data_IF_602963964367
#
_entry.id   IF_602963964367
#
_cell.length_a   1.000
_cell.length_b   1.000
_cell.length_c   1.000
_cell.angle_alpha   90.00
_cell.angle_beta   90.00
_cell.angle_gamma   90.00
#
_symmetry.space_group_name_H-M   'P 1'
#
loop_
_entity.id
_entity.type
_entity.pdbx_description
1 polymer ?
#
# COMPACT_ATOMS: atom_id res chain seq x y z
N UNK A 1 -32.25 -8.77 18.09
CA UNK A 1 -31.23 -7.98 17.86
C UNK A 1 -31.23 -8.84 16.66
N UNK A 2 -30.77 -8.16 15.36
CA UNK A 2 -31.11 -9.21 13.85
C UNK A 2 -29.41 -9.51 14.05
N UNK A 3 -29.84 -10.98 13.38
CA UNK A 3 -28.31 -11.82 13.24
C UNK A 3 -27.53 -11.99 12.16
N UNK A 4 -26.04 -10.87 12.22
CA UNK A 4 -25.65 -11.51 10.97
C UNK A 4 -25.33 -12.55 10.15
N UNK A 5 -26.43 -13.16 9.19
CA UNK A 5 -25.93 -14.33 8.74
C UNK A 5 -25.14 -14.65 7.60
N UNK A 6 -24.54 -13.51 7.43
CA UNK A 6 -23.27 -12.84 6.31
C UNK A 6 -22.08 -14.42 6.29
N UNK A 7 -21.62 -13.53 7.75
CA UNK A 7 -20.28 -14.61 8.40
C UNK A 7 -20.78 -15.86 8.34
N UNK A 8 -22.12 -16.58 8.56
CA UNK A 8 -22.19 -18.05 7.81
C UNK A 8 -22.17 -18.50 6.38
N UNK A 9 -21.89 -18.11 5.87
CA UNK A 9 -21.94 -18.43 3.97
C UNK A 9 -19.92 -18.32 4.05
N UNK A 10 -20.49 -19.86 3.09
CA UNK A 10 -19.20 -19.95 2.71
C UNK A 10 -18.65 -19.23 1.34
N UNK A 11 -19.32 -18.66 1.04
CA UNK A 11 -19.37 -17.85 -0.11
C UNK A 11 -19.07 -16.11 0.05
N UNK A 12 -18.83 -15.57 1.78
CA UNK A 12 -18.89 -14.47 2.06
C UNK A 12 -17.30 -14.20 1.79
N UNK A 13 -16.75 -13.55 1.16
CA UNK A 13 -15.32 -13.20 1.31
C UNK A 13 -14.77 -13.15 2.55
N UNK A 14 -15.70 -12.14 3.22
CA UNK A 14 -15.00 -11.35 4.19
C UNK A 14 -14.63 -12.54 5.99
N UNK A 15 -14.93 -13.75 5.48
CA UNK A 15 -14.57 -14.79 5.82
C UNK A 15 -13.17 -15.39 6.24
N UNK A 16 -12.35 -15.76 7.19
CA UNK A 16 -11.63 -15.62 7.34
C UNK A 16 -10.76 -17.00 6.64
N UNK A 17 -11.41 -18.41 6.36
CA UNK A 17 -11.41 -19.44 6.03
C UNK A 17 -10.91 -18.64 3.97
N UNK A 18 -11.87 -18.06 3.19
CA UNK A 18 -11.73 -17.35 2.21
C UNK A 18 -10.91 -16.55 1.65
N UNK A 19 -10.13 -15.79 2.54
CA UNK A 19 -8.90 -14.43 2.83
C UNK A 19 -7.81 -15.47 2.78
N UNK A 20 -8.03 -16.54 3.59
CA UNK A 20 -6.90 -17.41 3.64
C UNK A 20 -6.64 -17.99 2.40
N UNK A 21 -7.90 -18.70 1.70
CA UNK A 21 -7.09 -19.45 0.08
C UNK A 21 -6.89 -18.16 -0.96
N UNK A 22 -7.30 -16.97 -0.83
CA UNK A 22 -6.89 -16.10 -1.53
C UNK A 22 -5.40 -15.81 -1.39
N UNK A 23 -5.46 -15.54 0.03
CA UNK A 23 -3.86 -14.99 0.15
C UNK A 23 -2.58 -16.39 -0.40
N UNK A 24 -2.82 -17.90 -0.06
CA UNK A 24 -2.46 -18.88 -0.64
C UNK A 24 -2.23 -18.68 -2.23
N UNK A 25 -3.14 -18.51 -2.91
CA UNK A 25 -3.41 -18.48 -4.56
C UNK A 25 -2.70 -16.90 -5.02
N UNK A 26 -2.32 -16.10 -4.16
CA UNK A 26 -1.65 -14.88 -4.30
C UNK A 26 -0.30 -15.27 -4.47
N UNK A 27 -0.09 -16.12 -3.02
CA UNK A 27 1.35 -15.96 -2.92
C UNK A 27 1.84 -17.08 -3.63
N UNK A 28 1.03 -17.98 -4.52
CA UNK A 28 1.39 -18.94 -5.05
C UNK A 28 2.13 -18.20 -6.33
N UNK A 29 1.05 -17.53 -7.13
CA UNK A 29 0.91 -16.40 -8.12
C UNK A 29 2.40 -15.57 -7.73
N UNK A 30 2.68 -15.00 -7.14
CA UNK A 30 3.13 -14.66 -6.18
C UNK A 30 4.77 -15.15 -6.77
N UNK A 31 4.87 -15.96 -6.15
CA UNK A 31 6.14 -17.18 -5.97
C UNK A 31 6.44 -17.45 -7.21
N UNK A 32 5.15 -17.62 -8.51
CA UNK A 32 5.89 -18.07 -9.74
C UNK A 32 6.52 -16.57 -10.57
N UNK A 33 5.90 -16.07 -10.59
CA UNK A 33 6.36 -14.22 -10.61
C UNK A 33 8.00 -13.97 -9.93
N UNK A 34 7.95 -14.41 -9.06
CA UNK A 34 9.70 -14.17 -8.49
C UNK A 34 10.51 -15.58 -8.93
N UNK A 35 10.18 -16.57 -9.18
CA UNK A 35 10.82 -17.59 -9.73
C UNK A 35 11.11 -17.50 -11.20
N UNK A 36 10.24 -16.31 -12.08
CA UNK A 36 10.57 -16.33 -13.40
C UNK A 36 11.25 -14.89 -13.38
N UNK A 37 11.23 -13.76 -12.46
CA UNK A 37 12.31 -12.75 -12.19
C UNK A 37 13.60 -13.66 -11.87
N UNK A 38 13.96 -14.40 -10.72
CA UNK A 38 15.08 -14.79 -10.70
C UNK A 38 15.87 -15.75 -12.14
N UNK A 39 14.73 -16.25 -12.86
CA UNK A 39 15.22 -16.94 -14.32
C UNK A 39 15.85 -15.41 -15.27
N UNK A 40 15.46 -15.03 -15.17
CA UNK A 40 15.63 -13.32 -15.85
C UNK A 40 17.07 -12.97 -15.38
N UNK A 41 17.04 -12.32 -13.97
CA UNK A 41 18.18 -12.15 -13.72
C UNK A 41 19.39 -13.09 -13.61
N UNK A 42 19.49 -14.27 -13.75
CA UNK A 42 19.91 -15.08 -13.96
C UNK A 42 20.61 -15.13 -15.09
N UNK A 43 19.87 -14.98 -16.17
CA UNK A 43 20.33 -15.05 -17.50
C UNK A 43 21.15 -13.95 -17.84
N UNK A 44 20.67 -12.71 -17.43
CA UNK A 44 21.32 -11.49 -17.21
C UNK A 44 22.21 -11.57 -16.34
N UNK A 45 22.61 -12.09 -14.92
CA UNK A 45 23.99 -12.21 -15.04
C UNK A 45 25.10 -12.90 -15.23
N UNK A 46 24.34 -13.68 -16.07
CA UNK A 46 25.56 -15.16 -16.85
C UNK A 46 25.80 -13.73 -17.97
N UNK A 47 25.11 -13.28 -18.48
CA UNK A 47 25.75 -12.25 -19.70
C UNK A 47 26.34 -11.51 -19.26
N UNK A 48 26.22 -10.76 -17.71
CA UNK A 48 27.22 -9.77 -17.11
C UNK A 48 28.74 -10.45 -17.00
N UNK A 49 29.17 -11.66 -16.50
CA UNK A 49 29.67 -12.48 -16.49
C UNK A 49 30.25 -13.09 -17.55
N UNK A 50 30.11 -13.28 -18.58
CA UNK A 50 30.26 -13.94 -19.85
C UNK A 50 31.39 -12.36 -20.84
N UNK A 51 30.41 -11.15 -20.39
CA UNK A 51 31.22 -9.75 -20.71
C UNK A 51 32.42 -9.63 -20.49
N UNK A 52 32.24 -9.95 -18.87
CA UNK A 52 33.24 -9.73 -17.77
C UNK A 52 34.67 -10.78 -18.50
N UNK A 53 34.10 -11.99 -18.66
CA UNK A 53 35.20 -12.90 -19.00
C UNK A 53 35.63 -12.80 -20.26
N UNK A 54 35.22 -11.89 -21.06
CA UNK A 54 35.62 -11.64 -22.66
C UNK A 54 34.87 -13.23 -23.30
N UNK A 55 34.29 -13.68 -23.22
CA UNK A 55 33.24 -14.51 -23.96
C UNK A 55 32.06 -13.60 -24.26
N UNK A 56 31.89 -14.58 -26.27
CA UNK A 56 30.37 -14.03 -26.79
C UNK A 56 29.30 -14.41 -25.77
N UNK A 57 28.70 -13.14 -25.19
CA UNK A 57 27.50 -13.48 -25.20
C UNK A 57 26.38 -14.37 -25.31
N UNK A 58 25.74 -14.95 -24.17
CA UNK A 58 24.26 -15.84 -25.00
C UNK A 58 23.26 -15.12 -25.84
N UNK A 59 22.51 -15.35 -26.86
CA UNK A 59 21.88 -14.79 -27.55
C UNK A 59 20.63 -14.07 -26.77
N UNK A 60 19.91 -13.14 -27.00
CA UNK A 60 18.79 -12.91 -26.35
C UNK A 60 17.96 -12.97 -26.82
N UNK A 61 16.80 -13.94 -26.07
CA UNK A 61 15.21 -14.95 -26.41
C UNK A 61 13.85 -14.17 -26.99
N UNK A 62 14.37 -12.45 -26.09
CA UNK A 62 13.16 -11.62 -26.33
C UNK A 62 13.17 -11.30 -27.36
N UNK A 63 13.62 -11.65 -28.51
CA UNK A 63 13.81 -11.07 -30.32
C UNK A 63 13.80 -12.48 -30.87
N UNK A 64 13.04 -13.07 -30.37
CA UNK A 64 11.46 -13.61 -31.62
C UNK A 64 10.92 -12.75 -32.44
N UNK A 65 10.70 -12.51 -33.33
CA UNK A 65 9.49 -11.80 -34.11
C UNK A 65 8.29 -12.58 -33.57
N UNK A 66 7.37 -11.90 -33.00
CA UNK A 66 6.21 -12.54 -32.56
C UNK A 66 5.54 -12.93 -33.86
N UNK A 67 5.72 -14.41 -34.88
CA UNK A 67 4.79 -14.43 -35.29
C UNK A 67 3.37 -13.89 -35.32
N UNK A 68 3.07 -13.49 -36.38
CA UNK A 68 1.47 -12.98 -36.40
C UNK A 68 0.34 -13.49 -35.07
N UNK A 69 0.83 -13.55 -34.32
CA UNK A 69 -0.54 -14.55 -32.85
C UNK A 69 -1.61 -13.30 -33.38
N UNK A 70 -3.24 -14.24 -33.70
CA UNK A 70 -4.49 -13.36 -33.92
C UNK A 70 -4.69 -12.74 -33.45
N UNK A 71 -5.37 -11.28 -33.54
CA UNK A 71 -6.20 -10.38 -32.41
C UNK A 71 -6.83 -11.34 -31.26
N UNK A 72 -6.87 -11.45 -30.38
CA UNK A 72 -7.44 -11.94 -29.19
C UNK A 72 -9.28 -12.04 -29.98
N UNK A 73 -9.78 -13.46 -29.39
CA UNK A 73 -11.47 -13.70 -29.62
C UNK A 73 -11.56 -12.64 -29.10
N UNK A 74 -12.17 -11.60 -29.47
CA UNK A 74 -13.32 -10.88 -29.16
C UNK A 74 -14.43 -11.86 -28.37
N UNK A 75 -14.57 -11.34 -26.84
CA UNK A 75 -15.64 -11.63 -25.68
C UNK A 75 -16.31 -10.65 -26.16
N UNK A 76 -17.65 -11.39 -26.98
CA UNK A 76 -18.81 -10.57 -27.17
C UNK A 76 -19.48 -10.77 -25.77
N UNK A 77 -18.88 -9.68 -25.01
CA UNK A 77 -19.91 -9.15 -23.81
C UNK A 77 -21.52 -9.60 -24.38
N UNK A 78 -22.23 -10.54 -23.73
CA UNK A 78 -23.62 -10.82 -23.55
C UNK A 78 -24.30 -9.31 -23.79
N UNK A 79 -24.05 -8.32 -24.39
CA UNK A 79 -25.64 -7.22 -24.37
C UNK A 79 -26.87 -7.76 -24.29
N UNK A 80 -27.64 -7.13 -24.04
CA UNK A 80 -28.64 -8.15 -24.34
C UNK A 80 -29.35 -7.93 -25.45
N UNK A 81 -30.17 -8.99 -26.52
CA UNK A 81 -31.13 -9.47 -26.57
C UNK A 81 -31.66 -8.27 -27.71
N UNK A 82 -31.10 -8.20 -29.03
CA UNK A 82 -31.72 -7.79 -29.85
C UNK A 82 -31.70 -9.16 -30.64
N UNK A 83 -32.37 -9.86 -31.44
CA UNK A 83 -32.77 -11.11 -31.37
C UNK A 83 -32.49 -10.92 -33.45
N UNK A 84 -30.99 -11.70 -33.65
CA UNK A 84 -30.38 -11.40 -34.72
C UNK A 84 -31.53 -11.58 -35.92
N UNK A 85 -31.51 -10.95 -37.05
CA UNK A 85 -32.33 -10.95 -37.92
C UNK A 85 -32.12 -12.04 -38.81
N UNK A 86 -33.17 -13.23 -39.28
CA UNK A 86 -33.10 -14.38 -39.95
C UNK A 86 -33.13 -13.70 -41.77
N UNK A 87 -32.46 -14.64 -42.53
CA UNK A 87 -32.59 -13.91 -43.97
C UNK A 87 -33.98 -14.61 -44.65
N UNK A 88 -34.71 -13.47 -45.17
CA UNK A 88 -35.91 -14.11 -45.89
C UNK A 88 -35.93 -15.03 -46.95
N UNK A 89 -36.47 -15.78 -47.25
CA UNK A 89 -36.74 -16.65 -48.39
C UNK A 89 -36.53 -15.70 -49.80
N UNK A 90 -35.39 -16.09 -50.30
CA UNK A 90 -34.49 -15.17 -51.75
C UNK A 90 -33.96 -14.26 -51.58
N UNK A 91 -33.27 -14.13 -50.60
CA UNK A 91 -32.30 -13.00 -50.08
C UNK A 91 -30.77 -13.24 -50.37
N UNK A 92 -29.90 -13.01 -51.15
CA UNK A 92 -28.80 -13.17 -51.52
C UNK A 92 -27.57 -12.98 -49.89
N UNK A 93 -26.62 -13.10 -50.03
CA UNK A 93 -26.09 -12.84 -48.70
C UNK A 93 -25.50 -10.99 -48.57
N UNK A 94 -25.10 -11.03 -49.78
CA UNK A 94 -25.16 -9.10 -49.77
C UNK A 94 -26.52 -8.39 -49.45
N UNK A 95 -27.31 -8.76 -49.95
CA UNK A 95 -28.42 -8.09 -50.03
C UNK A 95 -29.33 -8.23 -48.41
N UNK A 96 -29.18 -9.21 -47.83
CA UNK A 96 -29.14 -9.01 -46.18
C UNK A 96 -28.81 -8.50 -45.53
N UNK A 97 -27.03 -8.39 -45.77
CA UNK A 97 -26.29 -7.46 -44.97
C UNK A 97 -26.82 -6.15 -45.61
N UNK A 98 -27.49 -5.89 -46.52
CA UNK A 98 -27.32 -4.14 -47.06
C UNK A 98 -28.81 -3.93 -46.66
N UNK A 99 -29.84 -4.89 -46.11
CA UNK A 99 -30.63 -4.88 -45.26
C UNK A 99 -30.60 -4.36 -44.12
N UNK A 100 -29.58 -5.07 -43.60
CA UNK A 100 -29.58 -4.98 -41.64
C UNK A 100 -28.55 -3.72 -41.47
N UNK A 101 -27.94 -3.32 -42.58
CA UNK A 101 -27.06 -1.99 -42.45
C UNK A 101 -28.31 -0.92 -42.47
N UNK A 102 -28.99 -0.87 -43.33
CA UNK A 102 -30.13 0.04 -43.71
C UNK A 102 -30.89 0.05 -42.24
N UNK A 103 -31.27 -0.79 -41.86
CA UNK A 103 -32.12 -0.99 -40.63
C UNK A 103 -31.20 -0.46 -39.58
N UNK A 104 -29.89 -0.72 -39.18
CA UNK A 104 -29.21 0.26 -38.31
C UNK A 104 -29.11 1.30 -38.15
N UNK A 105 -29.24 2.10 -39.56
CA UNK A 105 -28.71 3.61 -40.04
C UNK A 105 -29.78 4.14 -39.38
N UNK A 106 -31.23 3.77 -40.03
CA UNK A 106 -32.39 4.37 -39.93
C UNK A 106 -32.79 4.48 -38.29
N UNK A 107 -32.33 3.22 -37.63
CA UNK A 107 -32.58 3.46 -35.71
C UNK A 107 -31.67 4.21 -35.24
N UNK A 108 -30.70 4.69 -36.14
CA UNK A 108 -29.47 5.49 -35.55
C UNK A 108 -30.05 7.47 -35.61
N UNK A 109 -30.65 7.17 -36.96
CA UNK A 109 -31.51 8.64 -37.34
C UNK A 109 -32.82 8.55 -36.37
N UNK A 110 -33.33 7.67 -35.90
CA UNK A 110 -34.90 7.86 -35.25
C UNK A 110 -34.62 8.21 -33.60
N UNK A 111 -33.34 7.87 -32.96
CA UNK A 111 -32.41 8.06 -31.65
C UNK A 111 -32.47 9.70 -31.29
N UNK A 112 -31.78 10.37 -32.90
CA UNK A 112 -30.91 11.68 -32.99
C UNK A 112 -32.28 12.50 -33.10
N UNK A 113 -33.51 12.01 -33.74
CA UNK A 113 -34.75 12.89 -33.99
C UNK A 113 -35.43 12.99 -32.21
N UNK A 114 -35.52 11.65 -31.60
CA UNK A 114 -36.08 11.98 -30.66
C UNK A 114 -35.95 12.57 -29.18
N UNK A 115 -34.68 13.24 -29.37
CA UNK A 115 -33.72 13.78 -28.23
C UNK A 115 -34.39 15.24 -28.77
N UNK A 116 -34.64 15.61 -30.24
CA UNK A 116 -35.09 17.13 -30.62
C UNK A 116 -36.95 17.48 -30.06
N UNK A 117 -37.16 17.03 -28.72
CA UNK A 117 -38.79 17.81 -28.67
C UNK A 117 -38.55 19.13 -27.46
N UNK A 118 -38.86 20.16 -28.64
CA UNK A 118 -38.81 21.25 -27.76
C UNK A 118 -39.68 21.55 -26.44
N UNK A 119 -39.07 21.65 -25.41
CA UNK A 119 -39.61 21.69 -24.04
C UNK A 119 -39.44 23.19 -23.02
N UNK A 120 -39.91 24.16 -24.14
CA UNK A 120 -40.18 25.49 -23.18
C UNK A 120 -40.68 26.54 -24.09
N UNK A 121 -41.29 27.13 -23.06
CA UNK A 121 -42.39 28.33 -23.31
C UNK A 121 -41.43 29.94 -23.23
N UNK A 122 -40.72 29.74 -24.26
CA UNK A 122 -39.49 31.03 -24.15
C UNK A 122 -40.47 31.68 -25.83
N UNK A 123 -40.32 32.86 -25.44
CA UNK A 123 -40.42 34.00 -26.58
C UNK A 123 -38.97 34.09 -27.47
N UNK A 124 -39.61 33.63 -28.58
CA UNK A 124 -38.79 33.25 -29.89
C UNK A 124 -38.13 34.55 -30.32
N UNK A 125 -38.15 36.02 -29.90
CA UNK A 125 -37.56 37.07 -30.19
C UNK A 125 -36.72 37.93 -29.17
N UNK A 126 -36.01 38.01 -29.13
CA UNK A 126 -35.60 38.88 -27.83
C UNK A 126 -35.58 39.93 -27.79
N UNK A 127 -35.72 41.05 -26.41
CA UNK A 127 -36.46 42.03 -26.27
C UNK A 127 -35.47 43.38 -27.75
N UNK A 128 -34.61 43.17 -28.45
CA UNK A 128 -33.92 44.12 -29.18
C UNK A 128 -34.31 43.44 -30.54
N UNK A 129 -35.40 42.46 -30.90
CA UNK A 129 -35.72 41.81 -32.31
C UNK A 129 -35.55 41.02 -33.01
N UNK A 130 -34.25 40.73 -32.05
CA UNK A 130 -33.58 39.42 -33.31
C UNK A 130 -33.85 37.90 -32.49
N UNK A 131 -33.88 37.32 -33.77
CA UNK A 131 -34.51 35.49 -33.42
C UNK A 131 -33.32 34.99 -33.05
N UNK A 132 -33.65 34.84 -31.61
CA UNK A 132 -32.97 33.78 -30.97
C UNK A 132 -33.03 32.58 -30.47
N UNK A 133 -32.38 31.93 -31.19
CA UNK A 133 -32.45 30.05 -31.69
C UNK A 133 -32.63 29.75 -30.51
N UNK A 134 -31.26 30.04 -29.22
CA UNK A 134 -30.45 29.31 -28.47
C UNK A 134 -31.17 29.61 -27.11
N UNK A 135 -32.24 30.85 -26.67
CA UNK A 135 -32.88 30.99 -26.22
C UNK A 135 -31.56 31.64 -24.79
N UNK A 136 -31.86 32.45 -23.80
CA UNK A 136 -31.16 33.21 -22.53
C UNK A 136 -30.37 32.27 -21.58
N UNK A 137 -30.11 31.13 -22.42
CA UNK A 137 -29.14 30.06 -21.37
C UNK A 137 -28.11 31.10 -20.96
N UNK A 138 -27.38 32.07 -21.33
CA UNK A 138 -26.14 32.55 -21.37
C UNK A 138 -26.36 33.38 -19.95
N UNK A 139 -27.76 34.27 -19.92
CA UNK A 139 -28.17 35.07 -18.63
C UNK A 139 -27.89 34.10 -17.73
N UNK A 140 -28.67 32.59 -17.77
CA UNK A 140 -29.06 31.50 -16.58
C UNK A 140 -27.88 31.23 -16.10
N UNK A 141 -27.10 31.25 -16.76
CA UNK A 141 -25.34 30.59 -16.63
C UNK A 141 -24.85 31.16 -15.57
N UNK A 142 -24.83 32.54 -15.80
CA UNK A 142 -23.45 33.44 -14.70
C UNK A 142 -23.64 34.14 -13.65
N UNK A 143 -24.48 33.20 -12.64
CA UNK A 143 -24.74 33.59 -11.07
C UNK A 143 -23.44 32.83 -9.91
N UNK A 144 -22.73 31.97 -10.69
CA UNK A 144 -21.65 32.18 -9.74
C UNK A 144 -20.27 31.80 -10.61
N UNK A 145 -19.39 32.81 -10.21
CA UNK A 145 -17.85 33.10 -10.73
C UNK A 145 -17.38 32.34 -9.68
N UNK A 146 -16.96 31.31 -10.26
CA UNK A 146 -16.23 30.32 -9.71
C UNK A 146 -14.41 31.18 -9.86
N UNK A 147 -13.95 31.55 -9.17
CA UNK A 147 -12.47 32.16 -8.85
C UNK A 147 -12.09 31.13 -9.56
N UNK A 148 -12.02 29.67 -9.26
CA UNK A 148 -10.76 28.88 -9.60
C UNK A 148 -10.90 28.58 -11.45
N UNK A 149 -12.15 28.62 -11.90
CA UNK A 149 -12.83 28.47 -13.18
C UNK A 149 -12.21 29.72 -13.82
N UNK A 150 -11.92 30.51 -13.44
CA UNK A 150 -11.62 32.07 -13.99
C UNK A 150 -10.08 31.97 -14.11
N UNK A 151 -9.01 31.49 -13.06
CA UNK A 151 -7.64 31.21 -13.14
C UNK A 151 -7.35 30.05 -14.46
N UNK A 152 -8.10 28.97 -14.47
CA UNK A 152 -7.54 28.14 -15.21
C UNK A 152 -8.17 28.76 -16.84
N UNK A 153 -9.38 29.15 -16.85
CA UNK A 153 -9.14 29.76 -18.70
C UNK A 153 -8.84 30.93 -18.51
N UNK A 154 -7.80 31.79 -17.81
CA UNK A 154 -6.77 32.57 -17.84
C UNK A 154 -5.40 32.15 -18.52
N UNK A 155 -5.49 30.80 -17.58
CA UNK A 155 -4.14 29.62 -17.82
C UNK A 155 -3.90 28.89 -19.62
N UNK A 156 -5.51 28.68 -19.72
CA UNK A 156 -5.40 28.29 -20.93
C UNK A 156 -5.40 29.47 -22.10
N UNK A 157 -5.91 30.52 -21.93
CA UNK A 157 -5.71 31.15 -23.16
C UNK A 157 -4.38 31.96 -22.80
N UNK A 158 -3.85 31.71 -21.68
CA UNK A 158 -1.63 32.17 -21.99
C UNK A 158 -1.31 31.04 -23.02
N UNK A 159 -1.63 30.04 -22.37
CA UNK A 159 -1.22 29.03 -22.80
C UNK A 159 -1.31 28.80 -24.63
N UNK A 160 -2.43 28.80 -24.90
CA UNK A 160 -2.56 29.35 -26.44
C UNK A 160 -2.40 30.07 -27.31
N UNK A 161 -2.00 31.72 -26.41
CA UNK A 161 -1.09 32.67 -26.78
C UNK A 161 -0.10 32.48 -26.74
N UNK A 162 0.56 31.44 -26.25
CA UNK A 162 1.91 30.91 -26.10
C UNK A 162 2.35 29.82 -27.39
N UNK A 163 1.55 29.19 -27.78
CA UNK A 163 1.38 28.27 -29.01
C UNK A 163 1.93 29.25 -29.84
N UNK A 164 0.75 29.96 -29.92
CA UNK A 164 0.95 31.14 -31.77
C UNK A 164 1.77 32.25 -31.55
N UNK A 165 2.33 32.49 -30.18
CA UNK A 165 2.57 33.93 -30.10
C UNK A 165 4.51 33.39 -29.76
N UNK A 166 5.46 33.74 -30.77
CA UNK A 166 6.64 33.54 -30.44
C UNK A 166 7.63 34.65 -29.68
N UNK A 167 6.99 35.03 -28.49
CA UNK A 167 7.32 36.23 -27.41
C UNK A 167 8.29 35.52 -26.62
N UNK A 168 10.00 35.88 -26.95
CA UNK A 168 10.53 35.58 -26.06
C UNK A 168 10.85 35.72 -24.15
N UNK A 169 9.53 36.66 -24.24
CA UNK A 169 9.28 36.94 -22.66
C UNK A 169 8.68 35.75 -21.71
N UNK A 170 7.90 35.20 -22.71
CA UNK A 170 6.65 33.90 -22.21
C UNK A 170 7.61 32.15 -22.18
N UNK A 171 9.04 32.25 -23.36
CA UNK A 171 9.66 31.33 -22.97
C UNK A 171 10.83 31.55 -21.83
N UNK A 172 11.03 32.42 -21.47
CA UNK A 172 11.98 32.48 -19.87
C UNK A 172 11.59 32.30 -18.68
N UNK A 173 10.47 31.60 -18.37
CA UNK A 173 9.60 30.86 -17.67
C UNK A 173 9.43 31.98 -16.55
N UNK A 174 8.46 31.94 -15.84
CA UNK A 174 7.86 33.10 -14.63
C UNK A 174 8.65 34.01 -14.17
N UNK A 175 10.02 33.75 -14.25
CA UNK A 175 10.86 34.51 -13.66
C UNK A 175 12.46 35.04 -15.22
N UNK A 176 12.55 34.54 -16.04
CA UNK A 176 13.85 34.45 -16.56
C UNK A 176 13.67 35.72 -17.77
N UNK A 177 12.77 36.68 -17.67
CA UNK A 177 12.84 38.29 -18.05
C UNK A 177 13.21 39.40 -16.81
N UNK A 178 13.07 38.62 -15.66
CA UNK A 178 13.96 39.52 -14.48
C UNK A 178 15.04 39.36 -14.07
N UNK A 179 15.66 38.12 -14.15
CA UNK A 179 16.96 37.41 -13.36
C UNK A 179 17.83 37.30 -14.57
N UNK A 180 19.03 37.51 -14.92
CA UNK A 180 19.85 37.33 -15.80
C UNK A 180 20.43 36.12 -15.11
N UNK A 181 20.80 35.01 -15.80
CA UNK A 181 21.42 34.32 -15.09
C UNK A 181 22.87 34.37 -14.27
N UNK A 182 23.79 35.44 -14.29
CA UNK A 182 24.63 35.66 -13.44
C UNK A 182 24.30 36.07 -11.91
N UNK A 183 22.61 36.42 -12.14
CA UNK A 183 22.65 37.29 -10.95
C UNK A 183 21.82 36.39 -10.13
N UNK A 184 22.07 35.10 -10.05
CA UNK A 184 21.30 34.21 -9.11
C UNK A 184 22.48 33.74 -7.83
N UNK A 185 22.77 33.91 -6.98
CA UNK A 185 23.28 33.75 -5.98
C UNK A 185 22.77 32.40 -5.66
N UNK A 186 23.89 30.88 -5.81
CA UNK A 186 23.66 29.73 -5.20
C UNK A 186 22.23 29.12 -6.14
N UNK A 187 22.39 28.65 -7.10
CA UNK A 187 22.44 27.31 -7.25
C UNK A 187 21.19 26.77 -7.25
N UNK A 188 20.02 26.75 -6.97
CA UNK A 188 18.64 26.84 -7.07
C UNK A 188 18.27 26.27 -8.47
N UNK A 189 18.89 25.65 -9.52
CA UNK A 189 18.62 25.10 -10.50
C UNK A 189 16.72 24.78 -10.29
N UNK A 190 16.05 25.22 -11.61
CA UNK A 190 14.41 25.10 -10.93
C UNK A 190 14.53 23.60 -11.21
N UNK A 191 13.86 22.83 -10.31
CA UNK A 191 13.01 21.95 -9.97
C UNK A 191 12.65 21.23 -11.44
N UNK A 192 13.25 21.49 -12.82
CA UNK A 192 12.85 21.35 -13.96
C UNK A 192 12.98 19.80 -14.02
N UNK A 193 14.26 19.10 -13.09
CA UNK A 193 14.50 17.73 -13.02
C UNK A 193 13.26 16.99 -12.06
N UNK A 194 12.59 17.74 -11.52
CA UNK A 194 11.42 17.24 -10.64
C UNK A 194 10.14 15.95 -10.82
N UNK A 195 10.22 16.45 -12.40
CA UNK A 195 9.26 15.89 -13.23
C UNK A 195 9.83 14.80 -13.96
N UNK A 196 8.97 13.49 -14.19
CA UNK A 196 9.29 12.17 -14.43
C UNK A 196 9.09 12.71 -16.38
N UNK A 197 9.46 11.78 -17.53
CA UNK A 197 9.70 11.70 -18.75
C UNK A 197 8.20 12.23 -18.96
N UNK A 198 6.89 11.74 -18.16
CA UNK A 198 5.65 12.82 -18.87
C UNK A 198 5.18 13.97 -18.32
N UNK A 199 6.23 14.67 -17.46
CA UNK A 199 5.94 16.00 -16.76
C UNK A 199 5.25 15.76 -15.07
N UNK A 200 4.59 14.48 -15.32
CA UNK A 200 4.08 14.32 -13.61
C UNK A 200 5.47 14.52 -12.55
N UNK A 201 5.01 15.12 -11.21
CA UNK A 201 6.10 15.25 -10.55
C UNK A 201 6.13 13.95 -9.35
N UNK A 202 7.70 13.27 -9.61
CA UNK A 202 7.79 12.02 -8.83
C UNK A 202 7.74 12.50 -6.98
N UNK A 203 6.93 12.38 -6.56
CA UNK A 203 7.07 12.61 -4.78
C UNK A 203 8.50 11.84 -4.12
N UNK A 204 8.57 10.53 -4.83
CA UNK A 204 9.68 10.33 -3.77
C UNK A 204 11.22 10.09 -4.64
N UNK A 205 11.04 11.32 -5.62
CA UNK A 205 11.94 10.72 -6.83
C UNK A 205 13.47 11.81 -5.61
N UNK A 206 12.98 12.66 -5.00
CA UNK A 206 13.72 13.90 -3.84
C UNK A 206 14.12 12.82 -3.04
N UNK A 207 13.60 12.05 -2.28
CA UNK A 207 13.99 10.94 -1.51
C UNK A 207 15.42 9.87 -1.97
N UNK A 208 14.94 9.51 -2.87
CA UNK A 208 15.98 8.53 -3.85
C UNK A 208 17.16 9.46 -4.34
N UNK A 209 17.38 10.63 -4.50
CA UNK A 209 18.36 11.50 -4.79
C UNK A 209 19.00 11.78 -3.37
N UNK A 210 18.19 12.21 -2.62
CA UNK A 210 19.11 12.35 -1.29
C UNK A 210 19.47 10.75 -0.77
N UNK A 211 18.87 9.52 -0.81
CA UNK A 211 19.33 8.36 -0.78
C UNK A 211 20.55 8.13 -1.39
N UNK A 212 20.92 8.24 -2.88
CA UNK A 212 22.11 7.93 -3.47
C UNK A 212 23.10 9.14 -3.17
N UNK A 213 22.91 10.44 -2.99
CA UNK A 213 24.07 11.26 -2.36
C UNK A 213 24.78 10.62 -0.56
N UNK A 214 23.55 10.12 -0.44
CA UNK A 214 24.08 9.45 1.04
C UNK A 214 24.89 8.56 1.18
N UNK A 215 24.69 7.61 0.16
CA UNK A 215 25.07 5.95 -0.15
C UNK A 215 26.36 6.83 -0.77
N UNK A 216 26.51 7.66 -1.90
CA UNK A 216 28.00 7.85 -2.55
C UNK A 216 28.91 8.83 -1.81
N UNK A 217 28.10 9.12 -0.92
CA UNK A 217 29.19 10.05 0.36
C UNK A 217 29.71 9.40 1.47
N UNK A 218 30.93 9.27 1.23
CA UNK A 218 32.24 8.55 1.95
C UNK A 218 31.78 9.20 3.50
N UNK A 219 31.40 10.07 3.59
CA UNK A 219 31.46 11.06 5.13
C UNK A 219 30.47 10.01 5.85
N UNK A 220 29.25 10.31 5.32
CA UNK A 220 27.95 9.52 5.81
C UNK A 220 27.78 8.12 5.99
N UNK A 221 28.83 7.61 5.04
CA UNK A 221 28.98 6.39 5.43
C UNK A 221 29.54 5.91 6.63
N UNK A 222 30.95 7.01 7.23
CA UNK A 222 31.34 6.75 8.20
C UNK A 222 30.71 7.40 9.74
N UNK A 223 29.75 7.96 9.25
CA UNK A 223 28.66 8.82 10.05
C UNK A 223 27.69 7.94 10.94
N UNK A 224 27.38 6.67 9.45
CA UNK A 224 26.41 5.62 10.08
C UNK A 224 27.47 4.45 10.51
N UNK A 225 28.18 4.49 10.44
CA UNK A 225 29.37 3.30 11.29
C UNK A 225 29.76 3.90 12.50
N UNK A 226 29.64 4.97 12.98
CA UNK A 226 30.25 5.87 14.01
C UNK A 226 29.05 5.63 15.14
N UNK A 227 27.37 6.06 14.75
CA UNK A 227 26.10 5.99 15.20
C UNK A 227 25.63 4.01 15.61
N UNK A 228 26.37 3.30 14.80
CA UNK A 228 25.53 1.84 15.06
C UNK A 228 27.12 1.62 16.25
N UNK A 229 28.20 2.18 16.22
CA UNK A 229 29.69 1.98 17.30
C UNK A 229 28.39 2.35 18.62
N UNK A 230 27.91 3.71 18.79
CA UNK A 230 27.58 4.05 20.03
C UNK A 230 26.31 3.60 20.47
N UNK A 231 25.36 3.03 19.28
CA UNK A 231 24.50 2.04 19.95
C UNK A 231 24.56 1.06 20.04
N UNK A 232 25.69 0.08 20.07
CA UNK A 232 26.68 -1.31 20.48
C UNK A 232 26.83 -1.14 21.62
N UNK A 233 27.28 0.12 22.02
CA UNK A 233 28.46 0.60 22.85
C UNK A 233 27.00 1.04 24.23
N UNK A 234 26.01 1.44 24.14
CA UNK A 234 24.82 1.69 25.03
C UNK A 234 24.46 0.50 25.09
N UNK A 235 24.24 -0.41 24.30
CA UNK A 235 23.80 -1.82 24.51
C UNK A 235 24.17 -2.60 25.86
N UNK A 236 25.33 -2.69 25.30
CA UNK A 236 26.42 -3.32 26.29
C UNK A 236 26.36 -2.63 27.39
N UNK A 237 26.22 -1.59 27.43
CA UNK A 237 26.07 -0.59 29.14
C UNK A 237 24.81 -1.29 29.33
N UNK A 238 23.82 -1.55 28.58
CA UNK A 238 22.85 -2.13 29.62
C UNK A 238 22.38 -2.92 29.62
N UNK A 239 23.16 -4.10 28.89
CA UNK A 239 23.06 -5.52 29.90
C UNK A 239 23.78 -5.56 30.48
N UNK A 240 25.42 -4.86 30.97
CA UNK A 240 25.98 -4.81 32.20
C UNK A 240 25.19 -4.41 33.10
N UNK A 241 24.18 -3.26 33.08
CA UNK A 241 23.46 -2.84 34.21
C UNK A 241 22.56 -3.74 34.44
N UNK A 242 21.71 -4.44 33.32
CA UNK A 242 20.52 -5.52 33.94
C UNK A 242 21.59 -6.54 34.46
N UNK A 243 22.72 -7.61 34.36
CA UNK A 243 23.52 -8.07 34.63
C UNK A 243 24.35 -8.17 36.30
N UNK A 244 24.17 -7.14 36.36
CA UNK A 244 24.67 -5.99 37.68
C UNK A 244 23.23 -6.22 38.63
N UNK A 245 22.14 -5.27 38.27
CA UNK A 245 20.66 -5.87 39.24
C UNK A 245 20.62 -7.05 39.18
N UNK A 246 20.60 -8.10 38.23
CA UNK A 246 20.73 -9.69 38.74
C UNK A 246 21.43 -10.07 39.62
N UNK A 247 23.17 -10.06 39.73
CA UNK A 247 23.45 -10.41 40.22
C UNK A 247 23.18 -9.49 42.02
N UNK A 248 23.02 -8.25 42.08
CA UNK A 248 21.98 -7.95 42.94
C UNK A 248 21.01 -8.30 43.75
N UNK A 249 20.16 -9.25 43.17
CA UNK A 249 19.06 -9.54 42.94
C UNK A 249 19.29 -10.90 43.88
N UNK A 250 20.34 -11.57 43.27
CA UNK A 250 20.66 -12.80 43.80
C UNK A 250 21.18 -12.66 45.14
N UNK A 251 22.57 -11.55 45.43
CA UNK A 251 23.00 -11.27 46.31
C UNK A 251 21.84 -10.48 47.77
N UNK A 252 21.12 -9.89 47.04
CA UNK A 252 19.93 -10.02 48.27
C UNK A 252 19.03 -11.02 48.53
N UNK A 253 18.61 -11.93 47.84
CA UNK A 253 18.23 -13.06 47.79
C UNK A 253 18.66 -13.73 48.73
N UNK A 254 20.13 -14.24 48.51
CA UNK A 254 21.32 -14.79 49.29
C UNK A 254 20.92 -14.45 50.60
N UNK A 255 21.31 -13.13 50.98
CA UNK A 255 21.23 -11.99 52.25
C UNK A 255 19.68 -12.19 52.96
N UNK A 256 18.32 -12.68 52.28
CA UNK A 256 17.73 -12.95 52.73
C UNK A 256 17.13 -14.60 53.32
N UNK A 257 17.50 -15.87 52.50
CA UNK A 257 17.96 -16.55 52.54
C UNK A 257 18.92 -17.28 53.86
N UNK A 258 19.78 -16.37 53.90
CA UNK A 258 20.54 -16.32 54.91
C UNK A 258 20.13 -16.13 56.26
N UNK A 259 19.53 -14.43 56.28
CA UNK A 259 18.87 -14.25 57.51
C UNK A 259 17.63 -15.45 57.99
N UNK A 260 16.92 -15.50 57.12
CA UNK A 260 15.75 -16.58 57.57
C UNK A 260 16.33 -18.19 58.14
N UNK A 261 17.53 -18.64 57.88
CA UNK A 261 18.72 -19.60 58.24
C UNK A 261 18.45 -18.96 59.59
N UNK A 262 19.71 -17.89 59.66
CA UNK A 262 19.79 -17.64 61.28
C UNK A 262 18.91 -17.44 61.96
N UNK A 263 17.81 -16.98 61.78
CA UNK A 263 16.65 -16.82 62.63
C UNK A 263 15.72 -18.41 63.45
N UNK A 264 16.12 -19.83 61.58
CA UNK A 264 15.79 -20.86 62.38
C UNK A 264 16.39 -21.24 63.35
N UNK A 265 18.40 -20.95 63.04
CA UNK A 265 19.10 -21.88 64.21
C UNK A 265 18.98 -21.28 65.42
N UNK A 266 18.57 -19.55 64.99
CA UNK A 266 18.29 -19.33 67.00
C UNK A 266 17.52 -19.40 67.39
N UNK A 267 16.71 -19.90 67.01
CA UNK A 267 15.01 -20.66 67.58
C UNK A 267 14.85 -21.68 67.58
N UNK A 268 15.89 -22.59 67.12
CA UNK A 268 15.99 -23.90 67.19
C UNK A 268 16.50 -24.13 68.21
N UNK A 269 17.75 -22.70 68.97
CA UNK A 269 19.10 -23.33 69.76
C UNK A 269 18.46 -22.89 71.32
N UNK A 270 17.38 -21.77 71.27
CA UNK A 270 16.39 -22.07 72.11
C UNK A 270 14.99 -22.35 72.80
N UNK A 271 14.84 -23.47 71.70
CA UNK A 271 13.65 -24.47 72.01
C UNK A 271 14.40 -25.96 72.91
N UNK A 272 15.44 -26.02 72.41
CA UNK A 272 16.03 -27.77 73.38
C UNK A 272 16.05 -28.17 74.26
N UNK A 273 16.21 -26.78 75.20
CA UNK A 273 16.74 -26.77 76.66
C UNK A 273 15.35 -27.29 77.83
N UNK A 274 13.75 -27.39 77.73
CA UNK A 274 13.18 -27.49 78.12
C UNK A 274 12.16 -28.63 77.85
N UNK A 275 12.32 -29.80 77.75
CA UNK A 275 11.65 -31.27 77.84
C UNK A 275 12.52 -32.78 77.81
N UNK A 276 13.47 -32.61 78.81
CA UNK A 276 14.03 -33.92 79.36
C UNK A 276 13.73 -33.94 81.07
N UNK A 277 12.63 -34.23 81.33
CA UNK A 277 12.17 -34.24 82.59
C UNK A 277 10.95 -34.16 83.31
N UNK A 278 10.05 -35.44 83.30
CA UNK A 278 8.82 -35.24 83.91
C UNK A 278 6.90 -35.55 82.87
N UNK A 279 7.49 -36.83 82.35
CA UNK A 279 6.53 -37.78 81.73
C UNK A 279 6.54 -39.21 82.01
N UNK A 280 7.32 -39.47 82.81
CA UNK A 280 7.29 -41.03 83.45
C UNK A 280 6.51 -41.89 84.65
N UNK A 281 5.44 -40.94 85.06
CA UNK A 281 4.67 -41.84 86.66
C UNK A 281 3.46 -41.16 86.30
N UNK A 282 3.38 -41.59 84.99
CA UNK A 282 1.51 -41.31 84.82
C UNK A 282 0.96 -42.46 84.13
N UNK A 283 1.75 -42.96 83.33
CA UNK A 283 1.68 -44.68 82.61
C UNK A 283 1.66 -46.08 83.49
N UNK A 284 2.26 -46.05 84.63
CA UNK A 284 2.28 -47.02 85.38
C UNK A 284 0.82 -47.04 86.49
N UNK A 285 0.55 -46.62 86.43
CA UNK A 285 -0.77 -46.53 87.98
C UNK A 285 -2.10 -46.84 86.71
N UNK A 286 -2.37 -46.89 85.53
CA UNK A 286 -3.42 -47.50 85.12
C UNK A 286 -3.21 -48.87 84.63
N UNK A 287 -2.39 -49.46 84.42
CA UNK A 287 -2.04 -50.81 84.00
C UNK A 287 -1.95 -51.78 85.69
N UNK A 288 -1.42 -51.68 87.16
CA UNK A 288 -1.65 -51.76 88.06
C UNK A 288 -3.59 -51.84 88.27
N UNK A 289 -4.60 -50.87 88.14
CA UNK A 289 -5.62 -51.65 88.48
C UNK A 289 -6.45 -52.28 87.19
N UNK A 290 -5.59 -52.63 86.33
CA UNK A 290 -6.44 -53.96 85.78
C UNK A 290 -5.99 -55.41 85.54
N UNK A 291 -4.39 -55.33 86.60
CA UNK A 291 -4.18 -56.47 87.14
C UNK A 291 -5.33 -56.89 88.61
N UNK A 292 -5.35 -55.81 88.84
CA UNK A 292 -6.26 -56.33 90.62
C UNK A 292 -7.31 -56.86 89.97
N UNK A 293 -8.31 -56.27 89.15
CA UNK A 293 -9.47 -56.35 88.11
C UNK A 293 -9.98 -57.77 87.67
N UNK A 294 -8.38 -58.61 87.43
CA UNK A 294 -8.69 -60.16 86.94
C UNK A 294 -8.18 -61.15 87.95
N UNK A 295 -8.29 -60.70 89.36
CA UNK A 295 -7.63 -61.76 90.57
C UNK A 295 -9.04 -61.69 91.20
N UNK A 296 -9.93 -61.35 91.20
CA UNK A 296 -11.15 -62.36 91.78
C UNK A 296 -12.09 -62.86 91.01
#
# INVERSE_FOLDING_TARGET
MPLHLLGKKSWNVYNADNIARVRRDEAAAKAAEEAEEQRMQETDAQRRLAILRGEAPPPIEDAEPSTAEEPPPRETTHSGSMRRKRKRPGEDDTDFEMRVARERDNMAVVSLESERKPTSSAPIVDHAGHIDLFGDEKLRAHAEKNEEAEKEAKKKKQSYEDQYTMRFSNAAGKDGALQPWYSQSDAAAPDASSKDVWGNQDPKRKERDTKRIVSNDPLAMMKQGASKVRELKQERKRFQEERDEELKQMRREGRHRERRRRRHEESGSRGGDRSRGRDGERSSMREEKEKEEQRR
#
